data_IF_883818883834
#
_entry.id   IF_883818883834
#
_cell.length_a   1.000
_cell.length_b   1.000
_cell.length_c   1.000
_cell.angle_alpha   90.00
_cell.angle_beta   90.00
_cell.angle_gamma   90.00
#
_symmetry.space_group_name_H-M   'P 1'
#
loop_
_entity.id
_entity.type
_entity.pdbx_description
1 polymer ?
#
# COMPACT_ATOMS: atom_id res chain seq x y z
N UNK A 1 -21.61 -5.62 5.62
CA UNK A 1 -20.98 -4.36 4.66
C UNK A 1 -19.66 -5.04 4.16
N UNK A 2 -18.72 -3.95 3.62
CA UNK A 2 -17.07 -4.44 3.24
C UNK A 2 -16.69 -3.73 4.75
N UNK A 3 -15.47 -4.75 5.04
CA UNK A 3 -15.10 -4.70 6.59
C UNK A 3 -13.42 -3.81 6.01
N UNK A 4 -13.09 -3.24 7.30
CA UNK A 4 -11.62 -2.53 6.64
C UNK A 4 -11.03 -3.15 6.28
N UNK A 5 -10.38 -4.19 6.37
CA UNK A 5 -9.65 -5.40 5.68
C UNK A 5 -9.96 -5.49 3.99
N UNK A 6 -10.96 -5.63 3.88
CA UNK A 6 -10.92 -5.06 2.26
C UNK A 6 -10.79 -4.07 1.40
N UNK A 7 -11.28 -2.87 2.58
CA UNK A 7 -10.86 -1.97 2.27
C UNK A 7 -9.11 -1.51 1.60
N UNK A 8 -8.63 -2.16 2.66
CA UNK A 8 -7.28 -1.98 2.83
C UNK A 8 -6.27 -2.58 1.80
N UNK A 9 -7.22 -3.82 1.40
CA UNK A 9 -6.50 -4.59 0.45
C UNK A 9 -6.70 -4.01 -0.78
N UNK A 10 -8.11 -3.32 -1.13
CA UNK A 10 -8.28 -2.29 -2.38
C UNK A 10 -7.24 -1.41 -2.57
N UNK A 11 -6.96 -1.11 -1.70
CA UNK A 11 -6.16 0.59 -1.95
C UNK A 11 -4.49 0.20 -1.90
N UNK A 12 -4.77 -1.44 -1.31
CA UNK A 12 -2.96 -1.80 -1.25
C UNK A 12 -2.44 -1.90 -2.62
N UNK A 13 -3.45 -2.01 -4.29
CA UNK A 13 -3.16 -1.69 -5.09
C UNK A 13 -2.72 -0.32 -5.34
N UNK A 14 -2.35 0.58 -5.09
CA UNK A 14 -1.79 1.79 -5.46
C UNK A 14 -1.03 2.01 -6.67
N UNK A 15 -0.92 3.30 -7.28
CA UNK A 15 -0.19 3.44 -8.31
C UNK A 15 0.85 2.85 -8.23
N UNK A 16 1.83 2.74 -7.59
CA UNK A 16 3.41 2.92 -6.56
C UNK A 16 3.41 1.12 -6.70
N UNK A 17 2.03 0.17 -6.35
CA UNK A 17 2.50 -1.05 -6.43
C UNK A 17 1.99 -1.74 -7.84
N UNK A 18 1.36 -0.69 -8.78
CA UNK A 18 0.95 -1.02 -10.07
C UNK A 18 2.28 -1.04 -11.07
N UNK A 19 2.89 0.43 -10.64
CA UNK A 19 4.58 0.70 -11.41
C UNK A 19 5.75 -0.17 -11.09
N UNK A 20 5.54 -0.55 -9.74
CA UNK A 20 6.68 -1.71 -8.95
C UNK A 20 6.33 -2.87 -9.72
N UNK A 21 4.84 -3.42 -9.76
CA UNK A 21 5.20 -4.62 -10.26
C UNK A 21 5.32 -4.88 -11.70
N UNK A 22 4.83 -3.76 -12.71
CA UNK A 22 5.27 -3.37 -13.67
C UNK A 22 6.75 -3.38 -14.51
N UNK A 23 7.16 -2.79 -13.62
CA UNK A 23 8.93 -2.34 -14.19
C UNK A 23 9.67 -3.66 -13.00
N UNK A 24 9.06 -4.65 -12.89
CA UNK A 24 9.46 -6.01 -11.87
C UNK A 24 9.43 -6.95 -12.91
N UNK A 25 8.14 -7.12 -13.33
CA UNK A 25 7.93 -8.24 -14.39
C UNK A 25 8.47 -7.79 -15.64
N UNK A 26 9.07 -6.83 -16.18
CA UNK A 26 9.44 -6.22 -17.46
C UNK A 26 10.93 -6.37 -17.51
N UNK A 27 11.95 -6.18 -16.20
CA UNK A 27 12.85 -6.47 -16.18
C UNK A 27 13.52 -7.66 -15.14
N UNK A 28 12.93 -8.52 -14.50
CA UNK A 28 13.21 -9.34 -14.52
C UNK A 28 12.39 -10.84 -15.14
N UNK A 29 11.41 -10.33 -15.79
CA UNK A 29 10.37 -11.82 -16.48
C UNK A 29 9.87 -12.74 -15.65
N UNK A 30 9.90 -13.54 -15.35
CA UNK A 30 8.95 -14.17 -14.16
C UNK A 30 10.12 -14.50 -12.93
N UNK A 31 11.22 -13.82 -12.92
CA UNK A 31 12.45 -14.56 -11.71
C UNK A 31 11.67 -14.04 -10.56
N UNK A 32 10.98 -12.93 -10.39
CA UNK A 32 10.37 -12.87 -8.84
C UNK A 32 8.69 -13.31 -9.04
N UNK A 33 8.08 -13.62 -9.62
CA UNK A 33 6.75 -14.00 -9.52
C UNK A 33 6.62 -14.59 -8.34
N UNK A 34 7.37 -15.49 -7.99
CA UNK A 34 7.44 -16.48 -6.91
C UNK A 34 6.57 -15.19 -5.40
N UNK A 35 7.33 -14.07 -5.21
CA UNK A 35 7.45 -12.99 -4.43
C UNK A 35 5.88 -12.91 -4.10
N UNK A 36 5.01 -12.71 -5.48
CA UNK A 36 3.42 -12.70 -5.07
C UNK A 36 2.98 -13.80 -4.19
N UNK A 37 3.84 -15.22 -4.54
CA UNK A 37 3.25 -16.19 -3.62
C UNK A 37 3.38 -16.48 -2.39
N UNK A 38 4.96 -15.68 -2.05
CA UNK A 38 4.96 -15.60 -0.58
C UNK A 38 4.79 -14.43 0.38
N UNK A 39 4.74 -13.29 -0.38
CA UNK A 39 3.67 -11.84 0.62
C UNK A 39 2.85 -12.49 0.93
N UNK A 40 1.51 -12.95 0.39
CA UNK A 40 0.25 -12.96 0.90
C UNK A 40 0.41 -13.72 2.19
N UNK A 41 0.93 -14.65 2.50
CA UNK A 41 0.81 -14.99 4.04
C UNK A 41 1.15 -13.80 4.57
N UNK A 42 2.27 -13.49 4.65
CA UNK A 42 3.04 -12.68 5.51
C UNK A 42 2.40 -11.20 5.65
N UNK A 43 1.86 -10.86 4.32
CA UNK A 43 1.28 -9.47 4.84
C UNK A 43 0.21 -9.42 5.57
N UNK A 44 -0.17 -10.45 4.90
CA UNK A 44 -2.05 -10.94 5.72
C UNK A 44 -1.39 -11.16 7.00
N UNK A 45 -0.84 -11.83 7.53
CA UNK A 45 0.08 -11.63 9.06
C UNK A 45 0.19 -10.18 10.06
N UNK A 46 0.65 -9.55 9.37
CA UNK A 46 1.16 -8.73 9.63
C UNK A 46 -0.46 -7.76 9.94
N UNK A 47 -0.85 -7.21 8.83
CA UNK A 47 -2.43 -6.73 8.76
C UNK A 47 -3.23 -6.83 9.77
N UNK A 48 -3.23 -8.51 10.31
CA UNK A 48 -4.30 -9.15 11.13
C UNK A 48 -3.56 -8.54 12.27
N UNK A 49 -2.56 -8.71 12.71
CA UNK A 49 -2.00 -7.96 14.19
C UNK A 49 -2.29 -6.79 14.60
N UNK A 50 -2.11 -5.87 13.52
CA UNK A 50 -2.28 -3.91 13.60
C UNK A 50 -3.38 -4.39 14.10
N UNK A 51 -4.72 -4.89 13.06
CA UNK A 51 -6.44 -5.24 13.70
C UNK A 51 -6.27 -5.33 14.63
N UNK A 52 -5.91 -6.75 15.01
CA UNK A 52 -5.79 -7.54 16.36
C UNK A 52 -5.18 -6.45 17.67
N UNK A 53 -4.08 -5.56 17.51
CA UNK A 53 -3.61 -4.05 18.47
C UNK A 53 -4.96 -3.26 18.43
N UNK A 54 -5.60 -2.87 17.76
CA UNK A 54 -6.80 -2.14 17.49
C UNK A 54 -7.17 -2.32 18.14
N UNK A 55 -7.87 -3.70 18.22
CA UNK A 55 -9.24 -4.12 18.53
C UNK A 55 -9.18 -4.73 19.87
N UNK A 56 -8.35 -4.76 20.15
CA UNK A 56 -7.64 -5.16 21.90
C UNK A 56 -7.92 -4.08 22.51
N UNK A 57 -7.07 -2.96 22.45
CA UNK A 57 -6.36 -1.90 23.17
C UNK A 57 -7.52 -0.75 22.97
N UNK A 58 -8.40 -1.04 21.75
CA UNK A 58 -9.58 0.34 21.89
C UNK A 58 -8.83 1.33 20.99
N UNK A 59 -7.62 1.26 20.66
CA UNK A 59 -6.91 2.93 20.35
C UNK A 59 -5.92 1.98 18.84
N UNK A 60 -5.65 3.61 18.56
CA UNK A 60 -5.10 3.41 17.26
C UNK A 60 -3.42 2.66 17.40
N UNK A 61 -2.65 2.59 16.51
CA UNK A 61 -1.34 1.81 16.31
C UNK A 61 -0.12 2.50 16.85
N UNK A 62 -0.62 3.99 16.69
CA UNK A 62 0.70 5.23 17.05
C UNK A 62 0.63 5.22 18.62
N UNK A 63 -0.87 5.33 19.25
CA UNK A 63 -0.76 5.19 20.94
C UNK A 63 -1.20 4.21 21.57
N UNK A 64 -0.83 3.24 20.69
CA UNK A 64 -0.09 1.73 21.03
C UNK A 64 1.26 1.62 21.61
N UNK A 65 2.08 2.26 20.14
CA UNK A 65 3.17 2.14 20.39
C UNK A 65 4.21 2.84 21.63
N UNK A 66 3.64 3.76 21.56
CA UNK A 66 3.55 5.29 22.52
C UNK A 66 3.90 4.68 23.59
N UNK A 67 3.01 3.88 24.26
CA UNK A 67 2.40 3.27 25.62
C UNK A 67 3.61 2.65 25.93
N UNK A 68 4.30 1.61 24.90
CA UNK A 68 5.46 0.77 25.34
C UNK A 68 6.61 0.97 25.18
N UNK A 69 6.65 2.08 23.97
CA UNK A 69 8.20 1.92 23.63
C UNK A 69 8.99 3.58 24.02
N UNK A 70 10.34 3.75 24.08
CA UNK A 70 10.15 5.33 24.33
C UNK A 70 10.03 6.17 23.47
N UNK A 71 9.59 7.18 23.42
CA UNK A 71 8.77 8.46 22.76
C UNK A 71 9.95 8.99 21.56
N UNK A 72 10.94 9.29 22.07
CA UNK A 72 11.93 9.18 20.48
C UNK A 72 11.97 8.41 19.52
N UNK A 73 11.88 7.21 19.96
CA UNK A 73 12.28 5.86 18.85
C UNK A 73 10.55 5.71 18.10
N UNK A 74 9.81 6.29 18.88
CA UNK A 74 8.23 5.79 18.15
C UNK A 74 7.96 7.61 17.80
N UNK A 75 8.74 8.28 17.86
CA UNK A 75 8.81 9.46 17.22
C UNK A 75 9.24 9.48 15.66
N UNK A 76 10.82 9.01 15.72
CA UNK A 76 11.46 8.72 14.57
C UNK A 76 10.46 7.90 13.66
N UNK A 77 10.45 6.72 13.86
CA UNK A 77 9.29 5.85 13.27
C UNK A 77 8.20 6.84 12.51
N UNK A 78 7.52 7.56 13.33
CA UNK A 78 6.21 8.17 12.79
C UNK A 78 6.76 9.50 11.76
N UNK A 79 7.58 9.69 12.13
CA UNK A 79 8.27 10.92 11.17
C UNK A 79 8.77 10.19 10.33
N UNK A 80 9.37 9.54 10.15
CA UNK A 80 10.07 8.58 8.81
C UNK A 80 8.81 8.31 7.93
N UNK A 81 7.56 7.36 8.79
CA UNK A 81 6.16 7.03 8.05
C UNK A 81 5.68 8.41 7.54
N UNK A 82 6.00 9.58 8.03
CA UNK A 82 4.73 10.77 7.59
C UNK A 82 5.16 10.97 6.18
N UNK A 83 7.04 11.46 6.07
CA UNK A 83 7.76 11.81 4.76
C UNK A 83 7.56 10.35 3.82
N UNK A 84 7.52 9.41 4.22
CA UNK A 84 7.71 8.18 3.53
C UNK A 84 5.95 8.43 2.26
N UNK A 85 5.00 8.30 3.72
CA UNK A 85 3.51 8.54 3.07
C UNK A 85 3.67 9.70 2.23
N UNK A 86 3.90 11.20 2.36
CA UNK A 86 4.01 12.29 1.81
C UNK A 86 4.54 11.90 0.27
N UNK A 87 6.07 11.24 0.03
CA UNK A 87 6.69 11.23 -0.74
C UNK A 87 5.49 10.56 -1.92
N UNK A 88 4.96 9.23 -1.42
CA UNK A 88 4.17 7.79 -1.93
C UNK A 88 2.76 8.79 -2.51
N UNK A 89 2.23 9.63 -1.83
CA UNK A 89 0.95 10.56 -2.23
C UNK A 89 1.48 11.91 -3.60
N UNK A 90 2.72 12.18 -3.53
CA UNK A 90 3.50 12.50 -4.64
C UNK A 90 3.41 11.65 -5.48
N UNK A 91 4.01 11.33 -5.85
CA UNK A 91 4.05 9.89 -6.80
C UNK A 91 3.03 9.40 -7.55
N UNK A 92 1.87 8.95 -6.62
CA UNK A 92 0.49 8.93 -6.65
C UNK A 92 0.02 10.27 -7.43
N UNK A 93 -0.09 11.39 -7.07
CA UNK A 93 -0.74 12.55 -7.97
C UNK A 93 0.41 12.78 -9.07
N UNK A 94 1.18 12.37 -9.23
CA UNK A 94 1.96 12.46 -10.13
C UNK A 94 1.58 11.03 -11.68
N UNK A 95 1.18 10.04 -10.92
CA UNK A 95 0.80 8.63 -11.92
C UNK A 95 -1.01 8.83 -12.11
N UNK A 96 -1.84 9.48 -11.44
CA UNK A 96 -2.84 10.32 -11.53
C UNK A 96 -3.05 11.05 -12.45
N UNK A 97 -2.50 12.17 -12.82
CA UNK A 97 -1.92 13.06 -13.88
C UNK A 97 -1.57 12.43 -15.05
N UNK A 98 -0.29 11.81 -14.94
CA UNK A 98 0.23 11.21 -16.18
C UNK A 98 -1.13 10.00 -16.60
N UNK A 99 -1.70 9.47 -16.19
CA UNK A 99 -3.36 8.58 -16.52
C UNK A 99 -4.03 9.82 -17.16
N UNK A 100 -4.24 10.89 -16.65
CA UNK A 100 -5.02 12.14 -17.06
C UNK A 100 -4.61 12.71 -18.03
N UNK A 101 -3.17 12.63 -18.58
CA UNK A 101 -2.59 12.89 -19.99
C UNK A 101 -2.45 11.83 -20.78
N UNK A 102 -2.60 10.55 -20.63
CA UNK A 102 -2.81 9.53 -21.36
C UNK A 102 -3.91 9.53 -22.07
N UNK A 103 -5.56 9.79 -21.32
CA UNK A 103 -6.50 9.93 -22.57
C UNK A 103 -6.91 11.07 -22.73
N UNK A 104 -6.36 12.12 -22.50
CA UNK A 104 -6.23 13.50 -23.64
C UNK A 104 -5.16 13.08 -24.89
N UNK A 105 -4.71 11.97 -24.95
CA UNK A 105 -3.89 12.17 -26.01
C UNK A 105 -2.38 12.61 -25.73
N UNK A 106 -1.99 13.18 -25.13
CA UNK A 106 -1.16 14.44 -24.56
C UNK A 106 -1.48 16.10 -24.31
N UNK A 107 -2.66 16.19 -24.98
CA UNK A 107 -3.38 17.41 -25.10
C UNK A 107 -3.36 18.16 -24.07
N UNK A 108 -3.24 17.56 -22.89
CA UNK A 108 -3.35 18.07 -21.83
C UNK A 108 -2.18 17.75 -20.93
N UNK A 109 -0.81 18.40 -20.85
CA UNK A 109 0.15 17.62 -20.35
C UNK A 109 0.32 17.72 -18.29
N UNK A 110 0.67 16.37 -18.25
CA UNK A 110 0.17 15.77 -17.02
C UNK A 110 0.81 17.56 -16.04
N UNK A 111 1.78 18.24 -16.09
CA UNK A 111 1.62 18.98 -15.16
C UNK A 111 0.44 19.95 -14.41
N UNK A 112 -0.01 20.54 -15.95
CA UNK A 112 -1.09 21.42 -16.07
C UNK A 112 -2.45 20.51 -15.12
N UNK A 113 -2.41 19.11 -14.75
CA UNK A 113 -3.46 18.18 -13.87
C UNK A 113 -3.22 18.00 -12.82
N UNK A 114 -1.81 18.16 -12.78
CA UNK A 114 -1.51 18.02 -10.77
C UNK A 114 -2.45 18.81 -10.01
N UNK A 115 -1.98 20.12 -10.28
CA UNK A 115 -2.93 20.79 -9.02
C UNK A 115 -4.29 20.36 -9.27
N UNK A 116 -4.68 20.86 -9.95
CA UNK A 116 -6.29 19.80 -10.09
C UNK A 116 -6.67 18.64 -9.47
N UNK A 117 -6.12 17.76 -9.99
CA UNK A 117 -6.07 16.32 -9.08
C UNK A 117 -6.02 16.55 -7.58
N UNK A 118 -4.89 16.97 -7.00
CA UNK A 118 -4.42 17.59 -6.12
C UNK A 118 -5.90 18.02 -5.02
N UNK A 119 -6.16 19.40 -5.53
CA UNK A 119 -7.33 20.12 -5.30
C UNK A 119 -8.59 19.45 -4.94
N UNK A 120 -8.89 18.32 -6.47
CA UNK A 120 -10.15 17.87 -6.54
C UNK A 120 -10.21 16.38 -5.20
N UNK A 121 -8.87 15.64 -5.18
CA UNK A 121 -8.38 14.91 -4.07
C UNK A 121 -8.72 15.79 -2.81
N UNK A 122 -8.45 16.64 -2.83
CA UNK A 122 -8.63 17.48 -1.18
C UNK A 122 -9.77 17.48 -1.07
N UNK A 123 -10.50 18.30 -2.09
CA UNK A 123 -11.60 18.26 -1.58
C UNK A 123 -13.11 17.08 -1.36
N UNK A 124 -12.38 16.35 -2.17
CA UNK A 124 -12.85 14.71 -1.51
C UNK A 124 -12.96 14.64 -0.42
N UNK A 125 -11.75 14.53 0.15
CA UNK A 125 -11.34 14.29 2.17
C UNK A 125 -12.13 15.29 2.68
N UNK A 126 -12.45 16.64 2.27
CA UNK A 126 -13.12 17.60 2.94
C UNK A 126 -14.37 17.85 2.90
N UNK A 127 -14.89 17.11 2.24
CA UNK A 127 -16.43 17.13 1.88
C UNK A 127 -17.00 15.91 1.85
N UNK A 128 -16.35 14.61 1.03
CA UNK A 128 -16.73 13.39 1.19
C UNK A 128 -16.83 12.63 2.96
N UNK A 129 -17.31 11.45 2.79
CA UNK A 129 -16.61 10.83 4.11
C UNK A 129 -16.23 9.47 2.88
N UNK A 130 -15.15 9.05 4.09
CA UNK A 130 -14.47 7.78 3.17
C UNK A 130 -14.93 6.86 2.62
N UNK A 131 -16.39 6.68 2.94
CA UNK A 131 -17.19 5.47 2.58
C UNK A 131 -18.14 5.88 1.47
N UNK A 132 -18.19 6.98 1.05
CA UNK A 132 -18.74 7.35 -0.23
C UNK A 132 -17.53 7.15 -1.54
N UNK A 133 -16.73 8.00 -0.71
CA UNK A 133 -14.64 7.61 -1.79
C UNK A 133 -15.24 6.57 -2.71
N UNK A 134 -15.02 5.35 -1.44
CA UNK A 134 -14.73 4.10 -1.15
C UNK A 134 -16.44 3.43 -2.67
N UNK A 135 -16.86 3.86 -1.76
CA UNK A 135 -18.08 3.34 -2.79
C UNK A 135 -18.38 3.42 -4.38
N UNK A 136 -17.54 4.81 -4.61
CA UNK A 136 -17.95 5.52 -6.02
C UNK A 136 -16.49 4.88 -7.10
N UNK A 137 -15.03 5.06 -5.82
CA UNK A 137 -14.07 4.71 -6.96
C UNK A 137 -13.60 2.86 -6.87
N UNK A 138 -13.97 1.95 -6.00
CA UNK A 138 -14.02 0.96 -5.42
C UNK A 138 -13.95 0.15 -7.20
N UNK A 139 -15.32 0.55 -7.64
CA UNK A 139 -15.42 0.13 -8.93
C UNK A 139 -14.17 0.12 -10.05
N UNK A 140 -13.69 1.29 -10.61
CA UNK A 140 -12.69 1.58 -11.27
C UNK A 140 -10.95 0.95 -10.49
N UNK A 141 -10.69 -0.05 -9.44
CA UNK A 141 -10.01 -1.00 -9.01
C UNK A 141 -9.72 -1.86 -10.00
N UNK A 142 -11.49 -2.11 -10.60
CA UNK A 142 -11.91 -3.60 -10.71
C UNK A 142 -11.20 -3.59 -12.09
N UNK A 143 -10.93 -2.67 -13.15
CA UNK A 143 -9.96 -2.19 -14.08
C UNK A 143 -8.74 -3.27 -13.99
N UNK A 144 -8.23 -3.73 -12.85
CA UNK A 144 -6.89 -4.09 -12.51
C UNK A 144 -6.92 -5.49 -13.03
N UNK A 145 -8.49 -6.14 -13.02
CA UNK A 145 -8.48 -7.30 -13.44
C UNK A 145 -8.38 -7.35 -14.78
N UNK A 146 -8.26 -6.34 -15.48
CA UNK A 146 -7.80 -6.79 -16.92
C UNK A 146 -6.34 -6.86 -17.12
N UNK A 147 -5.28 -6.86 -16.23
CA UNK A 147 -3.92 -7.85 -16.15
C UNK A 147 -4.30 -9.45 -16.00
N UNK A 148 -5.22 -9.50 -14.98
CA UNK A 148 -5.78 -11.36 -14.65
C UNK A 148 -6.39 -11.93 -16.44
N UNK A 149 -7.16 -10.64 -16.72
CA UNK A 149 -7.70 -11.32 -18.35
C UNK A 149 -6.93 -11.25 -19.09
N UNK A 150 -5.70 -10.48 -19.71
CA UNK A 150 -4.77 -10.26 -19.85
C UNK A 150 -3.89 -11.83 -20.52
N UNK A 151 -3.48 -11.89 -18.79
CA UNK A 151 -2.88 -12.98 -18.62
C UNK A 151 -3.35 -14.69 -19.23
N UNK A 152 -4.54 -14.60 -19.18
CA UNK A 152 -5.42 -16.04 -19.78
C UNK A 152 -5.06 -15.93 -21.22
N UNK A 153 -5.01 -14.64 -22.08
CA UNK A 153 -5.07 -14.36 -23.50
C UNK A 153 -3.36 -14.75 -23.91
N UNK A 154 -2.45 -14.71 -23.09
CA UNK A 154 -0.65 -14.39 -23.41
C UNK A 154 -0.48 -15.56 -23.91
N UNK A 155 -1.27 -17.06 -23.78
CA UNK A 155 -1.01 -18.16 -23.69
C UNK A 155 0.67 -18.84 -23.42
N UNK A 156 0.98 -18.79 -21.84
CA UNK A 156 2.32 -18.69 -21.52
C UNK A 156 2.75 -20.16 -21.30
N UNK A 157 4.08 -20.21 -21.08
CA UNK A 157 4.50 -21.90 -21.13
C UNK A 157 3.79 -21.91 -19.54
N UNK A 158 3.12 -22.82 -19.37
CA UNK A 158 2.11 -22.99 -17.77
C UNK A 158 3.41 -23.65 -16.84
N UNK A 159 4.28 -24.86 -17.30
CA UNK A 159 5.41 -25.38 -16.77
C UNK A 159 6.63 -24.08 -16.00
N UNK A 160 7.04 -23.34 -16.73
CA UNK A 160 7.71 -22.32 -16.51
C UNK A 160 6.94 -21.20 -15.24
N UNK A 161 6.05 -20.60 -15.80
CA UNK A 161 5.18 -20.07 -14.47
C UNK A 161 5.00 -20.29 -13.31
N UNK A 162 4.64 -22.13 -13.67
CA UNK A 162 4.70 -22.65 -12.13
C UNK A 162 5.51 -22.99 -11.18
N UNK A 163 6.99 -23.15 -12.13
CA UNK A 163 8.43 -23.12 -11.38
C UNK A 163 8.49 -21.75 -10.70
N UNK A 164 8.37 -20.89 -11.85
CA UNK A 164 8.69 -18.92 -11.18
C UNK A 164 7.66 -19.22 -10.00
N UNK A 165 6.68 -19.35 -9.85
CA UNK A 165 5.94 -18.80 -8.37
C UNK A 165 6.17 -19.72 -7.50
N UNK A 166 6.76 -20.79 -7.64
CA UNK A 166 6.91 -21.83 -6.05
C UNK A 166 8.42 -21.63 -6.19
N UNK A 167 9.28 -21.49 -6.75
CA UNK A 167 11.22 -21.78 -6.30
C UNK A 167 11.78 -20.61 -6.47
N UNK A 168 11.61 -19.71 -5.20
CA UNK A 168 12.64 -18.59 -5.48
C UNK A 168 13.69 -18.42 -6.26
N UNK A 169 13.80 -17.52 -6.96
CA UNK A 169 15.12 -16.85 -7.90
C UNK A 169 15.72 -16.23 -7.10
N UNK A 170 17.34 -15.81 -6.50
CA UNK A 170 17.92 -14.96 -6.48
C UNK A 170 19.06 -14.62 -6.77
N UNK A 171 19.14 -13.41 -7.23
CA UNK A 171 20.51 -12.57 -7.41
C UNK A 171 20.83 -11.55 -6.81
N UNK A 172 22.29 -11.88 -6.58
CA UNK A 172 22.91 -10.78 -5.32
C UNK A 172 23.55 -9.19 -6.36
N UNK A 173 22.30 -8.52 -7.37
CA UNK A 173 22.63 -7.14 -7.76
C UNK A 173 22.14 -6.19 -7.34
N UNK A 174 22.29 -5.14 -7.21
CA UNK A 174 21.45 -3.79 -6.89
C UNK A 174 20.44 -3.84 -7.22
N UNK A 175 19.69 -4.16 -8.84
CA UNK A 175 18.89 -3.86 -9.61
C UNK A 175 17.83 -5.12 -8.41
N UNK A 176 18.43 -6.06 -8.45
CA UNK A 176 17.29 -7.45 -8.12
C UNK A 176 16.97 -6.90 -6.58
N UNK A 177 17.95 -6.74 -5.85
CA UNK A 177 17.46 -6.36 -4.19
C UNK A 177 16.64 -4.60 -4.55
N UNK A 178 17.30 -3.95 -4.86
CA UNK A 178 15.96 -2.48 -5.41
C UNK A 178 14.84 -3.37 -5.41
N UNK A 179 14.48 -4.47 -6.71
CA UNK A 179 13.80 -4.60 -6.91
C UNK A 179 12.64 -5.16 -5.45
N UNK A 180 13.04 -6.59 -5.27
CA UNK A 180 12.86 -6.94 -3.63
C UNK A 180 12.46 -6.23 -2.66
N UNK A 181 12.66 -5.29 -2.01
CA UNK A 181 12.99 -4.37 -1.18
C UNK A 181 11.38 -3.09 -1.71
N UNK A 182 11.35 -3.04 -3.29
CA UNK A 182 10.37 -1.97 -3.90
C UNK A 182 9.00 -3.12 -3.40
N UNK A 183 9.00 -4.24 -3.96
CA UNK A 183 8.01 -5.29 -4.11
C UNK A 183 7.51 -5.40 -2.29
N UNK A 184 8.18 -5.95 -1.62
CA UNK A 184 7.69 -5.76 -0.17
C UNK A 184 7.36 -4.34 0.35
N UNK A 185 8.10 -3.48 -0.06
CA UNK A 185 7.48 -1.97 0.06
C UNK A 185 6.42 -1.22 0.31
N UNK A 186 5.71 -1.90 -1.62
CA UNK A 186 4.70 -1.90 -1.53
C UNK A 186 3.19 -2.67 -0.99
N UNK A 187 3.87 -3.95 -1.23
CA UNK A 187 3.35 -5.15 -0.81
C UNK A 187 2.65 -4.92 1.26
N UNK A 188 3.53 -4.82 1.89
CA UNK A 188 3.80 -4.77 3.22
C UNK A 188 4.25 -3.14 3.32
N UNK A 189 2.86 -2.56 3.45
CA UNK A 189 3.28 -1.20 2.87
C UNK A 189 2.64 -0.58 4.83
N UNK A 190 3.83 0.41 5.48
CA UNK A 190 3.63 0.76 6.83
C UNK A 190 2.30 1.41 6.58
N UNK A 191 1.53 2.35 6.13
CA UNK A 191 0.87 3.30 5.97
C UNK A 191 -0.39 2.24 5.68
N UNK A 192 -0.48 0.80 5.19
CA UNK A 192 -1.57 0.26 5.73
C UNK A 192 -1.67 -0.10 6.96
N UNK A 193 -1.18 -0.61 7.89
CA UNK A 193 -0.75 -0.95 9.10
C UNK A 193 -1.48 -0.13 10.11
N UNK A 194 -1.08 1.63 9.93
CA UNK A 194 -1.82 2.47 10.66
C UNK A 194 -3.43 2.65 9.78
N UNK A 195 -3.56 2.81 9.12
CA UNK A 195 -5.04 2.63 8.09
C UNK A 195 -5.73 1.34 9.04
N UNK A 196 -5.33 0.41 8.63
CA UNK A 196 -6.02 -0.89 9.49
C UNK A 196 -6.54 -0.27 10.56
N UNK A 197 -5.53 -0.26 11.66
CA UNK A 197 -5.58 -0.01 12.88
C UNK A 197 -6.47 1.10 13.43
N UNK A 198 -6.48 2.00 12.31
CA UNK A 198 -7.59 3.05 13.06
C UNK A 198 -8.92 2.78 12.52
N UNK A 199 -9.02 2.17 11.48
CA UNK A 199 -10.14 2.30 10.62
C UNK A 199 -11.20 0.65 11.30
N UNK A 200 -10.46 0.04 12.45
CA UNK A 200 -11.14 -0.78 13.27
C UNK A 200 -11.21 -0.44 14.56
N UNK A 201 -10.81 0.76 14.68
CA UNK A 201 -11.16 1.44 16.12
C UNK A 201 -12.48 2.57 15.11
N UNK A 202 -12.48 3.43 14.37
CA UNK A 202 -13.32 3.96 13.71
C UNK A 202 -14.66 3.50 13.43
N UNK A 203 -14.53 2.25 13.21
CA UNK A 203 -15.92 0.51 13.20
C UNK A 203 -16.27 0.73 14.57
N UNK A 204 -15.78 0.28 15.97
CA UNK A 204 -15.99 -0.15 16.86
C UNK A 204 -16.14 1.43 17.72
N UNK A 205 -16.20 2.61 17.23
CA UNK A 205 -16.95 3.76 17.38
C UNK A 205 -17.67 4.20 16.94
N UNK A 206 -18.06 3.84 15.72
CA UNK A 206 -19.12 3.65 14.82
C UNK A 206 -20.34 2.75 15.27
N UNK A 207 -20.31 1.79 15.94
CA UNK A 207 -20.99 0.82 16.50
C UNK A 207 -21.11 0.93 17.98
N UNK A 208 -20.97 2.19 18.58
CA UNK A 208 -20.91 2.33 19.90
C UNK A 208 -20.21 1.40 20.80
N UNK A 209 -19.03 0.58 20.89
CA UNK A 209 -18.69 -0.52 21.17
C UNK A 209 -17.19 -0.68 21.73
N UNK A 210 -16.60 0.86 21.64
CA UNK A 210 -15.51 1.09 21.84
C UNK A 210 -14.98 1.27 23.15
N UNK A 211 -16.04 1.62 24.29
CA UNK A 211 -16.09 1.72 25.68
C UNK A 211 -16.31 0.63 25.98
N UNK A 212 -16.57 -0.19 25.42
CA UNK A 212 -17.04 -2.03 26.35
C UNK A 212 -15.72 -2.89 25.74
N UNK A 213 -15.33 -2.40 24.58
CA UNK A 213 -13.85 -3.45 24.22
C UNK A 213 -12.54 -2.63 25.20
N UNK A 214 -12.48 -1.33 25.36
CA UNK A 214 -11.38 -0.82 26.21
C UNK A 214 -11.66 -1.65 27.91
N UNK A 215 -13.17 -2.04 28.12
CA UNK A 215 -13.18 -2.31 29.65
C UNK A 215 -12.92 -3.76 29.75
N UNK A 216 -13.74 -4.69 28.80
CA UNK A 216 -13.48 -6.04 28.74
C UNK A 216 -12.72 -6.95 27.45
N UNK A 217 -12.00 -6.06 26.62
CA UNK A 217 -10.77 -6.67 25.21
C UNK A 217 -12.27 -7.00 24.29
N UNK A 218 -11.75 -7.40 23.24
CA UNK A 218 -12.45 -7.84 21.67
C UNK A 218 -12.51 -9.23 22.25
N UNK A 219 -14.23 -9.35 21.56
CA UNK A 219 -14.76 -11.27 21.61
C UNK A 219 -13.78 -11.89 20.38
N UNK A 220 -14.07 -12.83 20.66
CA UNK A 220 -13.18 -14.16 19.50
C UNK A 220 -13.58 -13.71 18.35
N UNK A 221 -15.47 -14.11 17.91
CA UNK A 221 -16.11 -13.36 17.06
C UNK A 221 -15.53 -12.46 16.23
N UNK A 222 -15.73 -11.50 16.59
CA UNK A 222 -14.92 -10.15 15.93
C UNK A 222 -13.37 -10.14 15.52
N UNK A 223 -12.56 -10.94 16.02
CA UNK A 223 -11.32 -10.91 15.84
C UNK A 223 -11.20 -12.15 14.23
N UNK A 224 -12.17 -13.14 14.56
CA UNK A 224 -12.23 -13.94 13.31
C UNK A 224 -12.64 -13.59 12.53
N UNK A 225 -13.88 -12.81 12.23
CA UNK A 225 -14.40 -11.76 11.02
C UNK A 225 -13.44 -10.56 10.57
N UNK A 226 -12.42 -10.23 11.56
CA UNK A 226 -11.49 -9.44 10.83
C UNK A 226 -10.37 -9.74 10.12
N UNK A 227 -10.12 -11.00 10.54
CA UNK A 227 -9.36 -11.75 9.99
C UNK A 227 -9.48 -12.24 8.56
N UNK A 228 -10.67 -12.43 8.80
CA UNK A 228 -11.66 -13.12 7.16
C UNK A 228 -11.41 -12.47 6.54
N UNK A 229 -11.85 -11.09 7.02
CA UNK A 229 -11.90 -9.84 5.78
C UNK A 229 -10.57 -9.01 5.19
N UNK A 230 -9.38 -9.23 6.17
CA UNK A 230 -8.07 -9.09 5.99
C UNK A 230 -7.65 -10.11 4.69
N UNK A 231 -8.05 -11.10 4.99
CA UNK A 231 -7.67 -12.78 4.18
C UNK A 231 -8.40 -12.27 3.04
N UNK A 232 -9.40 -11.82 3.04
CA UNK A 232 -9.95 -11.59 1.44
C UNK A 232 -9.08 -10.44 0.68
N UNK A 233 -9.35 -9.30 1.40
CA UNK A 233 -8.69 -8.44 1.35
C UNK A 233 -7.68 -8.29 0.46
N UNK A 234 -6.58 -9.05 1.12
CA UNK A 234 -5.07 -9.34 0.51
C UNK A 234 -4.68 -10.34 -0.31
N UNK A 235 -5.98 -11.38 -0.15
CA UNK A 235 -5.60 -12.23 -1.49
C UNK A 235 -6.31 -11.96 -2.77
N UNK A 236 -7.24 -10.65 -3.10
CA UNK A 236 -7.29 -9.84 -3.85
C UNK A 236 -5.96 -9.29 -4.78
N UNK A 237 -5.77 -8.03 -3.65
CA UNK A 237 -4.70 -7.67 -3.89
C UNK A 237 -3.37 -8.18 -4.29
N UNK A 238 -3.22 -8.90 -3.88
CA UNK A 238 -1.89 -9.87 -4.52
C UNK A 238 -2.04 -10.92 -5.47
N UNK A 239 -3.28 -11.32 -5.67
CA UNK A 239 -3.84 -11.97 -6.99
C UNK A 239 -3.74 -10.47 -8.24
N UNK A 240 -3.83 -9.85 -7.84
CA UNK A 240 -3.64 -8.54 -8.92
C UNK A 240 -2.07 -7.78 -8.98
N UNK A 241 -1.48 -7.96 -7.93
CA UNK A 241 0.00 -7.86 -8.01
C UNK A 241 0.65 -9.54 -9.14
N UNK A 242 -0.18 -10.31 -8.64
CA UNK A 242 0.78 -11.35 -9.46
C UNK A 242 0.23 -11.08 -11.06
N UNK A 243 -0.56 -11.11 -11.09
CA UNK A 243 -1.44 -11.18 -13.05
C UNK A 243 -0.41 -9.69 -13.22
N UNK A 244 -0.12 -8.58 -12.50
CA UNK A 244 0.68 -7.71 -13.62
C UNK A 244 2.15 -7.98 -13.66
N UNK A 245 2.73 -8.68 -12.56
CA UNK A 245 4.29 -9.09 -13.07
C UNK A 245 4.27 -10.27 -14.19
N UNK A 246 3.00 -11.12 -13.79
CA UNK A 246 2.97 -11.57 -14.96
C UNK A 246 2.67 -11.45 -16.74
N UNK A 247 1.94 -10.39 -16.03
CA UNK A 247 1.39 -10.21 -17.85
C UNK A 247 2.76 -9.00 -18.15
N UNK A 248 3.09 -8.07 -17.54
CA UNK A 248 4.41 -7.71 -17.93
C UNK A 248 5.90 -8.48 -18.60
N UNK A 249 6.22 -9.71 -17.23
CA UNK A 249 7.14 -10.54 -17.91
C UNK A 249 6.54 -11.09 -19.63
N UNK A 250 5.16 -11.80 -19.48
CA UNK A 250 5.29 -12.19 -20.69
C UNK A 250 5.05 -11.30 -21.88
N UNK A 251 4.56 -9.97 -22.11
CA UNK A 251 4.36 -8.82 -22.81
C UNK A 251 5.29 -8.33 -22.93
N UNK A 252 6.06 -7.61 -21.99
CA UNK A 252 7.08 -6.34 -22.22
C UNK A 252 8.72 -7.07 -22.15
N UNK A 253 8.69 -8.12 -21.23
CA UNK A 253 10.21 -9.00 -21.13
C UNK A 253 10.59 -9.67 -22.29
N UNK A 254 9.80 -10.39 -22.89
CA UNK A 254 9.75 -11.51 -24.06
C UNK A 254 9.68 -10.90 -25.30
N UNK A 255 9.64 -9.77 -25.64
CA UNK A 255 10.17 -8.76 -26.80
C UNK A 255 10.97 -7.70 -26.20
N UNK A 256 12.02 -7.98 -24.99
CA UNK A 256 12.76 -7.03 -25.19
C UNK A 256 12.67 -5.77 -24.27
N UNK A 257 11.37 -5.25 -23.60
CA UNK A 257 11.00 -4.47 -23.14
C UNK A 257 11.61 -4.52 -21.25
N UNK A 258 12.75 -4.02 -21.14
CA UNK A 258 13.49 -4.37 -19.68
C UNK A 258 13.06 -3.10 -18.83
N UNK A 259 12.89 -2.53 -19.49
CA UNK A 259 13.43 -0.66 -18.45
C UNK A 259 11.90 -0.39 -18.96
N UNK A 260 10.93 0.18 -18.19
CA UNK A 260 9.98 1.32 -18.33
C UNK A 260 10.16 2.38 -18.23
N UNK A 261 10.07 3.52 -18.94
CA UNK A 261 10.25 4.96 -18.74
C UNK A 261 9.24 5.71 -19.03
N UNK A 262 7.89 5.25 -19.24
CA UNK A 262 6.87 6.02 -18.64
C UNK A 262 5.11 5.21 -18.69
N UNK A 263 4.37 5.95 -18.48
CA UNK A 263 2.89 5.33 -18.43
C UNK A 263 2.73 4.54 -19.49
N UNK A 264 2.70 4.87 -20.56
CA UNK A 264 2.77 4.14 -22.26
C UNK A 264 2.88 2.85 -22.36
N UNK A 265 4.42 2.71 -22.20
CA UNK A 265 5.22 1.62 -22.13
C UNK A 265 4.52 0.42 -21.19
N UNK A 266 4.19 1.27 -19.85
CA UNK A 266 3.59 0.08 -19.04
C UNK A 266 2.37 -0.82 -19.30
N UNK A 267 1.47 0.38 -20.00
CA UNK A 267 -0.03 0.65 -20.45
C UNK A 267 0.00 -0.71 -21.75
N UNK A 268 1.09 -0.72 -22.33
CA UNK A 268 1.50 -1.70 -23.70
C UNK A 268 1.19 -3.62 -23.10
N UNK A 269 1.37 -3.52 -21.72
CA UNK A 269 1.35 -4.70 -21.16
C UNK A 269 -0.45 -5.24 -21.59
N UNK A 270 -0.97 -4.83 -21.28
CA UNK A 270 -2.59 -5.13 -21.75
C UNK A 270 -2.80 -5.03 -23.34
N UNK A 271 -1.93 -4.03 -24.31
CA UNK A 271 -2.34 -4.60 -25.23
C UNK A 271 -2.88 -5.82 -26.21
N UNK A 272 -2.54 -6.98 -25.41
CA UNK A 272 -3.11 -8.23 -25.67
C UNK A 272 -4.16 -8.37 -25.79
N UNK A 273 -5.01 -7.88 -24.34
CA UNK A 273 -6.46 -7.94 -24.58
C UNK A 273 -7.04 -6.59 -25.26
N UNK A 274 -6.49 -5.58 -24.89
CA UNK A 274 -7.56 -4.48 -25.68
C UNK A 274 -6.64 -3.36 -26.55
N UNK A 275 -5.39 -4.26 -27.43
CA UNK A 275 -5.08 -3.23 -28.57
C UNK A 275 -4.99 -2.03 -28.03
N UNK A 276 -5.27 -1.04 -28.98
CA UNK A 276 -4.76 0.38 -29.28
C UNK A 276 -5.81 0.80 -27.87
N UNK A 277 -6.42 0.12 -27.20
CA UNK A 277 -7.50 0.62 -25.77
C UNK A 277 -6.53 0.26 -24.90
N UNK A 278 -5.32 -0.29 -24.70
CA UNK A 278 -4.47 -0.57 -23.68
C UNK A 278 -4.54 0.64 -22.89
N UNK A 279 -3.92 1.72 -23.23
CA UNK A 279 -3.74 3.28 -22.35
C UNK A 279 -5.35 3.52 -21.97
N UNK A 280 -5.96 2.79 -21.75
CA UNK A 280 -7.30 4.09 -21.08
C UNK A 280 -7.34 2.97 -19.82
N UNK A 281 -7.34 1.95 -20.34
CA UNK A 281 -7.31 0.29 -18.98
C UNK A 281 -6.41 0.82 -18.02
N UNK A 282 -5.03 1.02 -18.79
CA UNK A 282 -4.27 1.40 -17.71
C UNK A 282 -4.21 2.61 -16.88
N UNK A 283 -4.53 3.63 -18.13
CA UNK A 283 -4.65 5.06 -17.42
C UNK A 283 -6.12 5.37 -16.31
N UNK A 284 -6.86 4.07 -16.52
CA UNK A 284 -8.49 4.11 -15.51
C UNK A 284 -8.24 3.40 -14.16
N UNK A 285 -7.28 2.29 -14.37
CA UNK A 285 -6.48 1.74 -13.28
C UNK A 285 -5.53 2.59 -12.56
N UNK A 286 -4.51 3.28 -13.04
CA UNK A 286 -3.72 4.52 -12.35
C UNK A 286 -4.78 5.62 -11.70
N UNK A 287 -5.75 6.21 -12.24
CA UNK A 287 -6.87 6.98 -11.72
C UNK A 287 -7.56 6.52 -10.83
N UNK A 288 -8.13 5.51 -10.96
CA UNK A 288 -9.50 5.14 -9.97
C UNK A 288 -8.33 4.22 -8.77
N UNK A 289 -7.02 3.52 -8.78
CA UNK A 289 -6.36 3.08 -7.22
C UNK A 289 -5.98 4.46 -6.75
N UNK A 290 -5.23 5.14 -7.65
CA UNK A 290 -4.60 6.49 -7.14
C UNK A 290 -6.00 7.56 -6.13
N UNK A 291 -6.82 7.79 -6.71
CA UNK A 291 -7.89 8.53 -6.31
C UNK A 291 -8.48 7.53 -5.11
N UNK A 292 -8.60 6.57 -4.29
CA UNK A 292 -8.71 5.98 -3.74
C UNK A 292 -7.63 5.79 -2.69
N UNK A 293 -6.58 5.67 -3.23
CA UNK A 293 -4.86 5.37 -1.94
C UNK A 293 -4.61 6.38 -1.65
N UNK A 294 -4.35 7.50 -2.48
CA UNK A 294 -4.20 9.42 -1.82
C UNK A 294 -5.37 9.44 -0.75
N UNK A 295 -6.23 9.54 -0.35
CA UNK A 295 -6.62 9.49 0.91
C UNK A 295 -6.48 8.48 1.79
N UNK A 296 -5.81 7.43 1.91
CA UNK A 296 -5.93 6.35 2.66
C UNK A 296 -4.09 6.90 3.02
N UNK A 297 -3.29 6.79 2.32
CA UNK A 297 -2.02 7.60 2.58
C UNK A 297 -1.93 9.04 3.47
N UNK A 298 -2.66 9.74 2.83
CA UNK A 298 -2.23 11.00 3.54
C UNK A 298 -3.68 10.85 5.15
N UNK A 299 -4.62 10.06 5.25
CA UNK A 299 -5.70 9.61 6.16
C UNK A 299 -4.76 8.53 7.07
N UNK A 300 -3.80 7.95 6.77
CA UNK A 300 -2.44 7.05 7.69
C UNK A 300 -1.47 7.99 8.02
N UNK A 301 -0.81 8.90 7.09
CA UNK A 301 -0.09 9.79 7.97
C UNK A 301 -0.77 10.72 8.93
N UNK A 302 -1.91 11.47 8.78
CA UNK A 302 -2.57 11.99 9.80
C UNK A 302 -3.17 11.26 11.27
N UNK A 303 -3.43 10.13 10.85
CA UNK A 303 -4.19 9.11 12.27
C UNK A 303 -2.33 9.05 12.87
N UNK A 304 -1.49 8.15 12.24
CA UNK A 304 0.06 8.40 12.84
C UNK A 304 0.46 9.47 14.02
N UNK A 305 0.13 10.54 12.94
CA UNK A 305 0.97 11.99 13.69
C UNK A 305 0.02 12.27 15.01
N UNK A 306 -1.67 12.23 15.07
CA UNK A 306 -2.42 12.61 15.53
C UNK A 306 -2.48 11.55 16.70
N UNK A 307 -2.09 10.20 16.89
CA UNK A 307 -1.74 9.79 17.83
C UNK A 307 -0.65 9.61 18.45
N UNK A 308 0.43 10.16 18.20
CA UNK A 308 1.73 9.85 18.84
C UNK A 308 1.63 11.44 19.79
N UNK A 309 1.09 12.57 19.05
CA UNK A 309 1.01 13.94 20.01
C UNK A 309 -0.53 13.56 20.64
N UNK A 310 -1.58 12.49 21.05
CA UNK A 310 -2.57 12.49 21.36
C UNK A 310 -3.71 13.53 20.92
N UNK A 311 -3.58 13.26 19.68
CA UNK A 311 -4.70 14.66 19.01
C UNK A 311 -5.57 14.20 19.28
N UNK A 312 -7.23 14.55 18.51
CA UNK A 312 -8.20 13.99 18.67
C UNK A 312 -8.45 14.38 16.74
N UNK A 313 -9.09 12.92 16.11
CA UNK A 313 -9.81 13.23 14.86
C UNK A 313 -9.87 12.02 14.37
N UNK A 314 -10.80 12.14 13.62
CA UNK A 314 -11.10 10.71 12.43
C UNK A 314 -11.85 11.37 10.82
N UNK A 315 -11.40 10.35 9.97
CA UNK A 315 -11.92 11.08 8.80
C UNK A 315 -13.71 10.78 8.78
N UNK A 316 -13.81 10.45 9.37
CA UNK A 316 -15.45 11.09 9.72
C UNK A 316 -16.34 11.98 10.67
N UNK A 317 -15.00 12.50 11.29
CA UNK A 317 -15.19 13.98 12.20
C UNK A 317 -15.20 14.96 10.82
N UNK A 318 -15.99 16.24 10.93
CA UNK A 318 -15.77 17.56 10.12
C UNK A 318 -14.65 18.18 10.37
N UNK A 319 -14.14 18.94 9.04
CA UNK A 319 -12.82 19.73 9.11
C UNK A 319 -12.74 20.65 10.12
N UNK A 320 -14.14 21.37 10.16
CA UNK A 320 -14.15 22.54 11.02
C UNK A 320 -13.90 21.61 12.49
N UNK A 321 -14.39 20.66 13.17
CA UNK A 321 -14.43 20.20 14.10
C UNK A 321 -13.09 19.98 14.36
N UNK A 322 -12.32 19.10 13.81
CA UNK A 322 -11.05 18.64 14.32
C UNK A 322 -9.78 19.28 12.94
N UNK A 323 -9.58 20.72 12.49
CA UNK A 323 -8.50 21.17 11.68
C UNK A 323 -7.50 20.64 12.11
N UNK A 324 -6.76 20.80 12.96
CA UNK A 324 -5.65 20.21 12.75
C UNK A 324 -5.41 18.44 12.44
N UNK A 325 -6.35 17.81 12.53
CA UNK A 325 -6.37 16.66 11.87
C UNK A 325 -6.00 16.48 10.14
N UNK A 326 -7.04 17.35 9.65
CA UNK A 326 -7.29 17.86 8.27
C UNK A 326 -5.92 18.68 7.62
N UNK A 327 -5.75 19.78 8.61
CA UNK A 327 -4.08 20.20 7.85
C UNK A 327 -2.90 19.31 8.06
N UNK A 328 -3.12 18.03 9.04
CA UNK A 328 -1.98 17.08 8.30
C UNK A 328 -2.64 16.52 6.98
N UNK A 329 -3.36 16.33 6.83
CA UNK A 329 -3.43 15.55 5.30
C UNK A 329 -3.56 16.74 4.27
N UNK A 330 -3.40 17.90 4.09
CA UNK A 330 -3.50 19.11 3.66
C UNK A 330 -1.89 19.19 3.40
N UNK A 331 -1.66 19.03 4.79
CA UNK A 331 -0.03 19.12 4.51
C UNK A 331 0.79 18.29 3.54
N UNK A 332 0.58 16.42 4.12
CA UNK A 332 1.11 15.71 3.38
C UNK A 332 0.77 15.73 2.12
N UNK A 333 -0.37 16.27 1.28
CA UNK A 333 -1.13 16.34 0.24
C UNK A 333 -0.49 17.04 -0.87
N UNK A 334 -0.28 19.05 -0.39
CA UNK A 334 0.27 19.88 -0.96
C UNK A 334 2.19 19.45 -0.54
N UNK A 335 2.85 19.01 0.10
CA UNK A 335 3.98 18.56 0.10
C UNK A 335 4.46 17.91 -1.07
N UNK A 336 3.23 16.52 -0.91
CA UNK A 336 3.71 15.69 -2.05
C UNK A 336 3.18 15.95 -3.16
N UNK A 337 2.72 17.24 -3.74
CA UNK A 337 1.94 17.83 -4.94
C UNK A 337 3.92 18.72 -5.22
N UNK A 338 4.08 19.25 -4.19
CA UNK A 338 5.43 19.89 -4.30
C UNK A 338 6.77 19.14 -5.28
N UNK A 339 6.96 17.81 -4.69
CA UNK A 339 7.44 16.62 -5.38
C UNK A 339 7.42 16.57 -6.40
N UNK A 340 6.36 16.82 -7.43
CA UNK A 340 6.21 17.02 -8.61
C UNK A 340 6.96 17.89 -9.76
N UNK A 341 7.16 18.66 -9.16
CA UNK A 341 8.37 20.05 -9.24
C UNK A 341 9.36 19.58 -9.82
N UNK A 342 9.90 18.70 -9.30
CA UNK A 342 11.65 17.91 -9.41
C UNK A 342 11.32 17.27 -11.16
N UNK A 343 10.09 17.40 -11.64
CA UNK A 343 9.77 16.57 -13.08
C UNK A 343 10.68 14.99 -13.49
N UNK A 344 10.30 13.87 -12.10
CA UNK A 344 10.90 13.05 -12.11
C UNK A 344 9.57 12.01 -13.00
N UNK A 345 10.10 10.94 -13.87
CA UNK A 345 8.86 10.39 -14.41
C UNK A 345 7.96 9.50 -13.20
N UNK A 346 6.70 9.72 -13.89
CA UNK A 346 5.83 9.10 -12.62
C UNK A 346 6.20 7.27 -12.02
N UNK A 347 6.37 6.67 -13.16
CA UNK A 347 7.10 4.96 -13.33
C UNK A 347 7.79 4.83 -11.89
N UNK A 348 9.16 5.50 -12.64
CA UNK A 348 10.28 6.19 -11.89
C UNK A 348 9.83 6.56 -10.18
N UNK A 349 9.24 7.51 -9.91
CA UNK A 349 8.97 8.15 -8.51
C UNK A 349 7.95 6.95 -8.15
N UNK A 350 7.29 6.17 -8.16
CA UNK A 350 6.93 5.53 -7.38
C UNK A 350 7.03 3.87 -7.70
N UNK A 351 8.46 3.66 -8.00
CA UNK A 351 9.23 2.81 -8.31
C UNK A 351 10.37 3.07 -7.03
N UNK A 352 10.29 4.79 -6.50
CA UNK A 352 11.35 4.98 -5.62
C UNK A 352 10.61 5.19 -4.16
N UNK A 353 9.42 5.42 -4.39
CA UNK A 353 8.40 5.19 -3.38
C UNK A 353 8.04 4.27 -2.49
N UNK A 354 8.13 3.00 -3.35
CA UNK A 354 8.03 1.87 -2.66
C UNK A 354 9.17 1.46 -2.30
N UNK A 355 10.65 1.83 -2.55
CA UNK A 355 12.00 0.88 -1.75
C UNK A 355 11.82 2.10 -0.73
N UNK A 356 11.24 3.61 -0.77
CA UNK A 356 11.18 3.96 0.52
C UNK A 356 10.26 3.30 1.74
N UNK A 357 9.23 3.14 1.07
CA UNK A 357 8.23 2.27 2.13
C UNK A 357 8.88 1.05 3.06
N UNK A 358 9.28 0.73 1.99
CA UNK A 358 10.00 -0.97 2.38
C UNK A 358 11.46 -0.27 3.39
N UNK A 359 12.23 0.31 3.26
CA UNK A 359 13.21 0.56 4.19
C UNK A 359 12.12 1.13 5.58
N UNK A 360 11.14 1.82 5.56
CA UNK A 360 10.61 2.21 6.86
C UNK A 360 9.61 1.25 7.07
N UNK A 361 9.17 0.19 6.62
CA UNK A 361 8.17 -0.63 7.39
C UNK A 361 9.51 -1.65 8.13
N UNK A 362 10.46 -2.10 7.98
CA UNK A 362 11.34 -2.43 8.73
C UNK A 362 11.23 -2.45 10.32
N UNK A 363 11.61 -1.19 10.36
CA UNK A 363 11.54 -0.67 11.81
C UNK A 363 10.53 -0.86 12.86
N UNK A 364 9.11 -0.46 12.26
CA UNK A 364 8.33 -0.37 12.02
C UNK A 364 7.43 -1.70 12.51
N UNK A 365 7.59 -2.66 11.69
CA UNK A 365 7.65 -3.79 11.95
C UNK A 365 7.91 -4.50 12.91
N UNK A 366 9.17 -4.41 13.40
CA UNK A 366 9.53 -4.81 14.63
C UNK A 366 8.85 -4.71 15.67
N UNK A 367 8.69 -2.82 16.01
CA UNK A 367 8.28 -2.77 16.88
C UNK A 367 6.41 -3.29 17.22
N UNK A 368 5.70 -2.74 16.16
CA UNK A 368 4.65 -3.96 16.44
C UNK A 368 4.72 -5.16 16.63
N UNK A 369 5.48 -6.08 15.82
CA UNK A 369 5.52 -7.36 16.09
C UNK A 369 5.89 -7.62 17.66
N UNK A 370 6.80 -7.04 18.71
CA UNK A 370 6.84 -6.80 19.63
C UNK A 370 5.74 -6.29 20.22
N UNK A 371 5.07 -5.44 20.06
CA UNK A 371 3.53 -4.68 20.61
C UNK A 371 2.40 -6.14 20.78
N UNK A 372 2.37 -6.64 19.76
CA UNK A 372 1.62 -7.95 19.28
C UNK A 372 1.61 -9.28 20.25
N UNK A 373 3.36 -9.34 20.65
CA UNK A 373 3.34 -10.34 21.47
C UNK A 373 3.48 -9.86 22.73
N UNK A 374 3.25 -8.69 23.32
CA UNK A 374 3.24 -8.39 25.03
C UNK A 374 2.15 -9.09 25.75
N UNK A 375 2.08 -9.70 26.49
CA UNK A 375 1.32 -10.05 27.44
C UNK A 375 0.13 -9.54 28.18
N UNK A 376 0.88 -7.80 28.73
CA UNK A 376 0.03 -7.29 29.49
C UNK A 376 -0.53 -6.30 28.85
N UNK A 377 -0.26 -6.08 27.02
CA UNK A 377 -1.18 -5.36 26.40
C UNK A 377 -2.58 -6.29 26.00
N UNK A 378 -1.93 -7.18 24.71
CA UNK A 378 -2.56 -8.54 24.35
C UNK A 378 -3.46 -9.77 25.05
N UNK A 379 -3.10 -9.83 26.03
CA UNK A 379 -4.03 -10.52 27.41
C UNK A 379 -3.89 -12.05 26.90
N UNK A 380 -5.10 -11.97 27.26
CA UNK A 380 -5.62 -13.80 26.43
C UNK A 380 -5.36 -13.83 24.69
N UNK A 381 -5.85 -12.18 23.84
CA UNK A 381 -5.64 -12.28 22.38
C UNK A 381 -4.69 -11.88 21.75
N UNK A 382 -3.51 -12.71 22.35
CA UNK A 382 -2.70 -12.52 21.36
C UNK A 382 -2.46 -13.60 20.06
N UNK A 383 -2.01 -13.32 19.40
CA UNK A 383 -1.87 -14.36 18.09
C UNK A 383 -1.38 -15.64 17.86
N UNK A 384 -1.82 -16.47 17.35
CA UNK A 384 -1.36 -17.69 17.61
C UNK A 384 0.24 -17.82 16.80
N UNK A 385 0.31 -18.80 17.08
CA UNK A 385 2.41 -19.40 17.00
C UNK A 385 2.20 -19.27 15.37
N UNK A 386 1.23 -19.14 14.51
CA UNK A 386 1.35 -19.40 12.98
C UNK A 386 1.19 -17.77 12.49
N UNK A 387 0.14 -17.27 12.63
CA UNK A 387 0.39 -15.63 12.76
C UNK A 387 1.81 -15.04 13.37
N UNK A 388 1.95 -15.09 14.59
CA UNK A 388 3.42 -14.58 15.13
C UNK A 388 4.71 -14.90 14.72
N UNK A 389 4.68 -16.22 13.97
CA UNK A 389 6.19 -16.58 13.42
C UNK A 389 5.87 -15.95 11.96
N UNK A 390 4.69 -16.04 11.16
CA UNK A 390 4.64 -15.46 9.76
C UNK A 390 4.75 -13.87 10.19
N UNK A 391 4.60 -13.14 10.78
CA UNK A 391 4.69 -11.76 11.52
C UNK A 391 6.30 -11.44 11.31
N UNK A 392 7.01 -12.56 12.06
CA UNK A 392 8.36 -12.48 12.32
C UNK A 392 9.11 -13.02 11.13
N UNK A 393 8.87 -13.42 10.52
CA UNK A 393 9.16 -13.92 9.30
C UNK A 393 9.36 -12.45 8.07
N UNK A 394 8.19 -12.22 8.10
CA UNK A 394 7.93 -10.70 6.78
C UNK A 394 8.88 -9.70 7.97
N UNK A 395 9.03 -10.06 8.58
CA UNK A 395 9.74 -8.53 9.84
C UNK A 395 11.34 -8.82 9.29
N UNK A 396 11.79 -10.41 9.42
CA UNK A 396 13.61 -10.55 9.08
C UNK A 396 13.02 -10.31 7.51
N UNK A 397 12.84 -10.97 6.52
CA UNK A 397 12.89 -10.44 5.38
C UNK A 397 13.14 -9.14 4.75
N UNK A 398 12.23 -8.44 4.92
CA UNK A 398 11.89 -6.83 5.15
C UNK A 398 13.17 -6.21 5.68
N UNK A 399 13.47 -6.74 7.05
CA UNK A 399 14.54 -6.15 7.76
C UNK A 399 16.29 -6.12 6.99
N UNK A 400 16.69 -7.86 6.61
CA UNK A 400 17.30 -7.85 5.91
C UNK A 400 17.75 -7.52 4.36
N UNK A 401 16.23 -7.28 3.50
CA UNK A 401 15.84 -6.64 2.25
C UNK A 401 16.57 -5.49 2.57
N UNK A 402 16.19 -4.64 3.64
CA UNK A 402 16.52 -2.85 4.24
C UNK A 402 18.12 -3.05 4.16
N UNK A 403 18.52 -3.86 4.96
CA UNK A 403 19.67 -3.62 5.40
C UNK A 403 20.78 -4.12 4.09
N UNK A 404 20.53 -4.90 3.60
CA UNK A 404 21.49 -5.24 2.43
C UNK A 404 20.94 -4.36 1.25
N UNK A 405 20.34 -3.95 0.89
CA UNK A 405 19.84 -2.32 0.37
C UNK A 405 20.94 -1.31 0.25
N UNK A 406 20.99 -0.85 1.70
CA UNK A 406 21.49 0.27 2.37
C UNK A 406 23.21 -0.13 2.15
N UNK A 407 23.47 -1.22 3.08
CA UNK A 407 25.09 -1.82 2.88
C UNK A 407 25.33 -1.65 1.41
N UNK A 408 24.49 -2.06 0.21
CA UNK A 408 25.18 -1.81 -1.07
C UNK A 408 24.92 -0.72 -1.80
N UNK A 409 24.05 0.37 -1.20
CA UNK A 409 24.06 1.92 -1.68
C UNK A 409 25.37 2.69 -1.16
N UNK A 410 25.76 2.23 0.09
CA UNK A 410 27.48 2.76 0.93
C UNK A 410 28.24 2.57 0.39
N UNK A 411 28.49 0.94 -0.06
CA UNK A 411 29.54 0.54 -0.78
C UNK A 411 29.84 0.90 -2.31
N UNK A 412 28.72 1.37 -2.93
CA UNK A 412 28.59 1.95 -4.21
C UNK A 412 29.03 3.71 -4.42
#
# INVERSE_FOLDING_TARGET
MLGPGLITGASDDDPSGIGTYSQVGSQFGYGLLWTAVFTFPLMAAVEELCARIALQTGVGLGTSLRRKFPRPLVGLCIAALFVANTINVGADLGAVAAGGSMLTKGVVPRLWLLVPVAVLILAMQLFLTYATIFKIFKWLTLVLFAYVITGFIVHPDLRQIVIASVVPHFELNKEFIAALVAIFGTTISPYLFFWQAASEVDEMRAAGKLMETRRHGVSRSVLRAARADILVGMFFSNLVMYFIIFTTAAVLHAHGKTDIQSADQAAQALAPLAGPFAFVLFAGGMIGTGLLAIPILSGSAAYAVKDFFGLKGTLSDKPWIRPTFYAIIALSTVAGLGLNLLNVDPIRALFVAAIINGLVAAPLMVLIALLGSDRKIMGRRRSGRLSTTLTWIATSVMAVSAATFIAELALS
#
